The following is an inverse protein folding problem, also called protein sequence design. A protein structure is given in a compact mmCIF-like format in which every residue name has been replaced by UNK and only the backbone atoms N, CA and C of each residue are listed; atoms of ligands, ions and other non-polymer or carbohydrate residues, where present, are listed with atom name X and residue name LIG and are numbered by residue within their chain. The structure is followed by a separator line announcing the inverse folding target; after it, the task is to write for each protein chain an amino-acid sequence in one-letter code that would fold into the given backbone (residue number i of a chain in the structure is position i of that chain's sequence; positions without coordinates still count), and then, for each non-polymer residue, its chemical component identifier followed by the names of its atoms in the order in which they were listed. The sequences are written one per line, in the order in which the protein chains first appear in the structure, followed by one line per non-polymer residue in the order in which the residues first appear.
data_IF_003309234041
#
_entry.id   IF_003309234041
#
_cell.length_a   1.000
_cell.length_b   1.000
_cell.length_c   1.000
_cell.angle_alpha   90.00
_cell.angle_beta   90.00
_cell.angle_gamma   90.00
#
_symmetry.space_group_name_H-M   'P 1'
#
loop_
_entity.id
_entity.type
_entity.pdbx_description
1 polymer ?
#
# COMPACT_ATOMS: atom_id res chain seq x y z
N UNK A 1 9.48 14.22 -2.43
CA UNK A 1 7.84 13.39 -1.99
C UNK A 1 6.87 13.93 -3.24
N UNK A 2 6.72 15.05 -3.34
CA UNK A 2 5.52 15.36 -4.45
C UNK A 2 5.65 15.03 -5.68
N UNK A 3 6.94 14.87 -6.10
CA UNK A 3 7.01 14.10 -7.37
C UNK A 3 6.80 12.39 -7.51
N UNK A 4 7.01 12.53 -6.54
CA UNK A 4 6.48 10.38 -6.50
C UNK A 4 5.19 10.63 -6.55
N UNK A 5 4.57 11.34 -5.67
CA UNK A 5 2.87 11.67 -5.41
C UNK A 5 2.55 11.75 -7.61
N UNK A 6 3.34 12.67 -7.49
CA UNK A 6 2.85 12.89 -8.99
C UNK A 6 2.93 12.21 -10.17
N UNK A 7 4.29 11.34 -10.06
CA UNK A 7 4.58 10.27 -10.82
C UNK A 7 3.18 8.83 -10.76
N UNK A 8 2.96 8.89 -9.25
CA UNK A 8 1.82 7.97 -8.76
C UNK A 8 0.18 7.71 -9.48
N UNK A 9 0.26 9.42 -8.91
CA UNK A 9 -0.72 9.98 -10.02
C UNK A 9 -1.19 10.00 -11.12
N UNK A 10 -0.45 10.53 -12.12
CA UNK A 10 -0.13 10.75 -13.42
C UNK A 10 -0.56 9.73 -14.27
N UNK A 11 -1.66 8.47 -13.73
CA UNK A 11 -1.87 7.82 -14.56
C UNK A 11 -3.51 8.13 -15.53
N UNK A 12 -3.72 7.35 -16.48
CA UNK A 12 -5.09 7.40 -17.08
C UNK A 12 -6.10 7.53 -15.99
N UNK A 13 -7.26 8.54 -16.09
CA UNK A 13 -8.67 8.71 -15.34
C UNK A 13 -9.15 7.33 -14.96
N UNK A 14 -8.86 5.98 -15.59
CA UNK A 14 -8.99 4.80 -15.21
C UNK A 14 -8.00 3.82 -15.30
N UNK A 15 -7.64 2.46 -14.40
CA UNK A 15 -6.63 1.83 -14.47
C UNK A 15 -7.21 0.04 -14.42
N UNK A 16 -7.45 -0.64 -15.06
CA UNK A 16 -7.17 -2.54 -15.07
C UNK A 16 -6.00 -2.72 -14.36
N UNK A 17 -6.49 -3.73 -13.92
CA UNK A 17 -4.98 -4.61 -13.19
C UNK A 17 -5.53 -6.15 -12.72
N UNK A 18 -4.73 -7.27 -12.83
CA UNK A 18 -4.77 -7.85 -12.54
C UNK A 18 -3.81 -8.77 -12.36
N UNK A 19 -3.45 -8.97 -10.76
CA UNK A 19 -2.39 -9.03 -9.55
C UNK A 19 -3.08 -10.63 -9.22
N UNK A 20 -1.62 -11.49 -8.83
CA UNK A 20 -1.54 -12.07 -7.78
C UNK A 20 -1.25 -11.93 -6.68
N UNK A 21 -1.94 -12.49 -5.12
CA UNK A 21 -1.92 -12.37 -3.97
C UNK A 21 -1.19 -13.64 -3.75
N UNK A 22 0.26 -13.66 -3.10
CA UNK A 22 0.97 -14.82 -2.67
C UNK A 22 1.25 -14.92 -1.07
N UNK A 23 0.70 -15.68 -0.30
CA UNK A 23 1.21 -15.34 1.31
C UNK A 23 1.59 -17.18 1.49
N UNK A 24 2.41 -16.69 2.46
CA UNK A 24 3.49 -17.73 3.25
C UNK A 24 4.01 -17.04 4.06
N UNK A 25 4.38 -18.41 5.49
CA UNK A 25 5.30 -17.95 6.39
C UNK A 25 6.54 -18.02 5.64
N UNK A 26 7.61 -16.87 6.24
CA UNK A 26 8.82 -17.41 5.78
C UNK A 26 9.81 -18.11 6.45
N UNK A 27 11.14 -18.75 5.83
CA UNK A 27 12.01 -18.88 6.74
C UNK A 27 13.15 -19.01 5.94
N UNK A 28 14.04 -19.18 6.56
CA UNK A 28 15.39 -19.03 5.89
C UNK A 28 15.82 -20.47 5.50
N UNK A 29 16.01 -20.73 3.85
CA UNK A 29 16.54 -22.25 3.60
C UNK A 29 17.85 -21.17 2.81
N UNK A 30 19.53 -22.48 3.00
CA UNK A 30 20.32 -21.93 2.42
C UNK A 30 21.13 -20.07 2.12
N UNK A 31 20.97 -19.62 3.17
CA UNK A 31 21.37 -18.44 3.50
C UNK A 31 20.16 -17.26 2.58
N UNK A 32 18.90 -18.06 2.58
CA UNK A 32 17.84 -17.25 1.51
C UNK A 32 16.57 -17.04 2.33
N UNK A 33 15.88 -16.16 2.43
CA UNK A 33 14.35 -15.98 2.77
C UNK A 33 13.57 -16.67 1.62
N UNK A 34 12.62 -17.63 1.92
CA UNK A 34 12.07 -18.40 1.35
C UNK A 34 10.77 -18.75 1.97
N UNK A 35 9.62 -18.99 1.04
CA UNK A 35 8.45 -19.47 0.99
C UNK A 35 8.91 -20.68 2.30
N UNK A 36 8.54 -21.07 3.85
CA UNK A 36 8.72 -22.40 4.66
C UNK A 36 7.46 -23.13 4.45
N UNK A 37 6.28 -23.36 4.23
CA UNK A 37 5.22 -23.79 3.11
C UNK A 37 5.00 -23.53 1.82
N UNK A 38 4.08 -24.51 1.39
CA UNK A 38 3.17 -23.74 0.33
C UNK A 38 2.91 -23.05 0.43
N UNK A 39 2.88 -21.48 -0.69
CA UNK A 39 2.01 -20.62 -0.93
C UNK A 39 0.89 -20.40 -1.22
N UNK A 40 -0.11 -19.61 -0.02
CA UNK A 40 -1.52 -19.60 -0.34
C UNK A 40 -1.64 -18.34 -1.64
N UNK A 41 -2.30 -18.86 -2.88
CA UNK A 41 -2.07 -17.76 -4.07
C UNK A 41 -3.67 -17.18 -4.01
N UNK A 42 -4.08 -15.86 -4.29
CA UNK A 42 -5.43 -15.29 -4.83
C UNK A 42 -4.72 -14.94 -6.46
N UNK A 43 -6.33 -15.04 -7.06
CA UNK A 43 -5.80 -14.18 -8.36
C UNK A 43 -7.11 -13.01 -7.87
N UNK A 44 -6.73 -11.71 -8.03
CA UNK A 44 -7.45 -10.66 -8.27
C UNK A 44 -7.74 -9.57 -9.66
N UNK A 45 -8.96 -9.25 -9.52
CA UNK A 45 -9.00 -8.06 -10.68
C UNK A 45 -9.19 -6.60 -9.74
N UNK A 46 -8.69 -5.37 -10.47
CA UNK A 46 -9.14 -4.53 -9.68
C UNK A 46 -9.64 -3.30 -11.03
N UNK A 47 -10.17 -2.71 -10.70
CA UNK A 47 -10.69 -1.26 -11.45
C UNK A 47 -10.15 -0.40 -10.17
N UNK A 48 -9.86 1.01 -10.93
CA UNK A 48 -9.79 2.04 -10.28
C UNK A 48 -9.88 2.85 -11.13
N UNK A 49 -10.81 4.24 -10.66
CA UNK A 49 -10.70 5.22 -11.34
C UNK A 49 -10.27 6.83 -10.62
N UNK A 50 -9.61 8.01 -11.07
CA UNK A 50 -9.51 9.04 -10.92
C UNK A 50 -10.66 9.87 -10.93
N UNK A 51 -11.31 10.60 -10.09
CA UNK A 51 -12.32 11.61 -10.09
C UNK A 51 -12.12 12.94 -9.18
N UNK A 52 -13.35 13.40 -8.86
CA UNK A 52 -12.76 15.07 -8.17
C UNK A 52 -12.23 16.14 -9.60
N UNK A 53 -12.37 17.11 -8.15
CA UNK A 53 -11.04 18.60 -8.82
C UNK A 53 -9.77 17.92 -9.23
N UNK A 54 -9.25 18.46 -10.49
CA UNK A 54 -7.82 17.69 -11.16
C UNK A 54 -7.36 16.36 -10.45
N UNK A 55 -8.47 15.28 -10.84
CA UNK A 55 -8.46 13.94 -10.37
C UNK A 55 -7.59 13.07 -9.28
N UNK A 56 -7.90 14.22 -8.24
CA UNK A 56 -6.93 14.04 -7.43
C UNK A 56 -7.46 13.09 -6.60
N UNK A 57 -9.27 12.86 -6.50
CA UNK A 57 -9.88 11.92 -5.70
C UNK A 57 -10.04 11.00 -6.59
N UNK A 58 -9.61 9.19 -5.75
CA UNK A 58 -9.71 8.29 -6.46
C UNK A 58 -10.89 6.93 -5.36
N UNK A 59 -10.93 6.02 -6.36
CA UNK A 59 -11.86 4.93 -6.34
C UNK A 59 -11.38 3.65 -6.69
N UNK A 60 -11.41 2.78 -6.23
CA UNK A 60 -10.91 1.35 -6.08
C UNK A 60 -11.65 0.31 -6.12
N UNK A 61 -12.04 -0.39 -7.04
CA UNK A 61 -12.92 -1.99 -6.49
C UNK A 61 -11.56 -2.63 -6.64
N UNK A 62 -11.60 -4.00 -6.01
CA UNK A 62 -10.82 -5.13 -6.49
C UNK A 62 -11.38 -6.74 -5.83
N UNK A 63 -11.30 -7.62 -6.60
CA UNK A 63 -12.55 -8.54 -6.35
C UNK A 63 -11.37 -9.98 -6.38
N UNK A 64 -11.72 -10.71 -5.60
CA UNK A 64 -11.34 -12.31 -5.79
C UNK A 64 -11.56 -12.96 -7.04
N UNK A 65 -11.10 -13.49 -7.89
CA UNK A 65 -11.57 -14.70 -8.43
C UNK A 65 -11.11 -15.99 -8.78
N UNK A 66 -9.90 -15.92 -8.00
CA UNK A 66 -9.31 -17.66 -7.14
C UNK A 66 -8.77 -17.09 -6.16
N UNK A 67 -8.99 -18.18 -5.13
CA UNK A 67 -9.63 -19.65 -5.50
C UNK A 67 -11.59 -19.48 -5.45
N UNK A 68 -11.99 -20.50 -5.71
CA UNK A 68 -13.01 -20.70 -6.09
C UNK A 68 -13.82 -19.97 -4.11
N UNK A 69 -13.73 -20.69 -3.44
CA UNK A 69 -14.14 -20.52 -2.48
C UNK A 69 -13.83 -18.64 -1.61
N UNK A 70 -13.21 -18.50 -2.28
CA UNK A 70 -13.55 -17.08 -1.87
C UNK A 70 -13.68 -16.20 -3.12
N UNK A 71 -14.06 -16.65 -3.58
CA UNK A 71 -14.31 -15.85 -5.41
C UNK A 71 -15.89 -14.53 -5.61
N UNK A 72 -15.30 -13.85 -5.70
CA UNK A 72 -16.41 -12.54 -5.26
C UNK A 72 -16.05 -11.91 -3.93
N UNK A 73 -15.43 -12.39 -3.39
CA UNK A 73 -15.06 -11.55 -2.23
C UNK A 73 -14.43 -10.24 -2.70
N UNK A 74 -14.68 -8.99 -2.21
CA UNK A 74 -14.35 -7.58 -2.74
C UNK A 74 -14.15 -6.74 -1.66
N UNK A 75 -13.17 -5.60 -2.54
CA UNK A 75 -12.90 -4.29 -1.56
C UNK A 75 -12.90 -3.39 -2.51
N UNK A 76 -14.00 -2.14 -1.72
CA UNK A 76 -14.10 -0.54 -2.67
C UNK A 76 -13.31 -0.14 -1.77
N UNK A 77 -12.47 1.12 -2.54
CA UNK A 77 -11.73 1.75 -1.57
C UNK A 77 -12.49 3.17 -2.37
N UNK A 78 -12.10 4.42 -1.33
CA UNK A 78 -12.62 5.81 -1.74
C UNK A 78 -11.12 6.59 -1.23
N UNK A 79 -10.32 7.22 -1.71
CA UNK A 79 -9.47 8.02 -1.38
C UNK A 79 -10.24 9.41 -2.06
N UNK A 80 -9.74 10.69 -1.02
CA UNK A 80 -9.86 11.83 -0.95
C UNK A 80 -8.86 12.48 -0.96
N UNK A 81 -8.94 13.57 -1.46
CA UNK A 81 -7.75 14.42 -1.69
C UNK A 81 -7.84 15.82 -0.37
N UNK A 82 -9.48 15.96 0.43
CA UNK A 82 -9.36 16.67 1.57
C UNK A 82 -8.77 16.09 2.67
N UNK A 83 -8.20 16.52 3.28
CA UNK A 83 -7.54 16.15 4.69
C UNK A 83 -8.68 16.08 5.72
N UNK A 84 -9.32 16.98 5.46
CA UNK A 84 -10.92 16.55 6.55
C UNK A 84 -11.61 15.85 6.44
N UNK A 85 -11.62 15.00 5.08
CA UNK A 85 -12.16 13.77 4.94
C UNK A 85 -11.35 12.68 5.12
N UNK A 86 -11.68 11.74 5.85
CA UNK A 86 -11.44 10.13 6.10
C UNK A 86 -11.93 9.30 4.56
N UNK A 87 -11.06 8.78 4.74
CA UNK A 87 -10.77 7.86 3.37
C UNK A 87 -11.49 6.18 3.60
N UNK A 88 -12.61 5.84 3.14
CA UNK A 88 -13.41 4.45 2.99
C UNK A 88 -13.09 3.73 2.39
N UNK A 89 -13.27 2.18 3.70
CA UNK A 89 -12.95 1.27 2.82
C UNK A 89 -14.32 0.26 3.39
N UNK A 90 -14.68 -0.26 2.27
CA UNK A 90 -16.14 -1.35 2.31
C UNK A 90 -15.58 -2.84 2.19
N UNK A 91 -15.85 -3.97 2.62
CA UNK A 91 -15.63 -5.09 2.08
C UNK A 91 -16.95 -6.14 1.88
N UNK A 92 -16.76 -6.73 0.93
CA UNK A 92 -17.77 -7.67 0.62
C UNK A 92 -17.46 -9.23 0.84
N UNK A 93 -18.42 -9.59 1.48
CA UNK A 93 -17.94 -10.89 2.06
C UNK A 93 -19.31 -11.71 1.02
N UNK A 94 -18.88 -12.30 0.16
CA UNK A 94 -19.41 -13.01 -0.89
C UNK A 94 -20.22 -14.03 -0.23
N UNK A 95 -19.59 -14.77 0.30
CA UNK A 95 -20.36 -16.34 1.20
C UNK A 95 -21.44 -15.79 2.08
N UNK A 96 -21.78 -14.67 2.41
CA UNK A 96 -22.45 -14.27 3.52
C UNK A 96 -23.64 -12.85 2.69
N UNK A 97 -22.99 -12.65 1.91
CA UNK A 97 -24.00 -11.58 0.93
C UNK A 97 -23.67 -10.22 2.01
N UNK A 98 -22.92 -10.04 2.41
CA UNK A 98 -22.82 -8.65 3.44
C UNK A 98 -21.94 -8.04 2.90
N UNK A 99 -22.04 -6.57 3.08
CA UNK A 99 -21.11 -5.34 2.94
C UNK A 99 -20.56 -4.65 4.32
N UNK A 100 -19.50 -5.01 4.58
CA UNK A 100 -18.86 -4.48 6.19
C UNK A 100 -18.06 -2.95 5.49
N UNK A 101 -18.04 -1.86 6.40
CA UNK A 101 -16.96 -0.68 6.58
C UNK A 101 -15.63 -1.00 7.19
N UNK A 102 -14.97 -1.10 6.60
CA UNK A 102 -13.53 -1.05 7.37
C UNK A 102 -13.81 0.27 7.94
N UNK A 103 -13.16 0.29 9.34
CA UNK A 103 -13.00 1.97 10.05
C UNK A 103 -11.82 2.51 9.83
N UNK A 104 -11.44 3.38 9.12
CA UNK A 104 -10.35 4.31 9.31
C UNK A 104 -10.23 4.69 10.51
N UNK A 105 -8.90 4.69 11.40
CA UNK A 105 -8.86 4.99 12.32
C UNK A 105 -9.19 5.02 14.01
N UNK A 106 -8.49 4.83 14.93
CA UNK A 106 -9.14 4.92 16.36
C UNK A 106 -10.66 5.12 16.40
N UNK A 107 -11.71 5.43 15.96
CA UNK A 107 -13.04 5.95 15.86
C UNK A 107 -13.88 4.93 17.41
N UNK A 108 -13.15 3.58 17.24
CA UNK A 108 -14.12 2.75 17.95
C UNK A 108 -12.83 1.60 18.64
N UNK A 109 -12.74 1.83 20.06
CA UNK A 109 -11.97 1.17 20.69
C UNK A 109 -11.33 -0.49 19.85
N UNK A 110 -9.68 -0.20 19.56
CA UNK A 110 -9.33 -1.54 18.77
C UNK A 110 -9.06 -1.94 17.86
N UNK A 111 -9.60 -0.74 16.86
CA UNK A 111 -9.76 -1.38 15.53
C UNK A 111 -8.52 -1.60 14.83
N UNK A 112 -8.12 -2.50 14.65
CA UNK A 112 -6.47 -2.93 14.18
C UNK A 112 -6.65 -2.82 12.17
N UNK A 113 -5.68 -2.20 11.58
CA UNK A 113 -6.20 -2.07 10.16
C UNK A 113 -6.30 -3.43 9.94
N UNK A 114 -7.12 -2.94 8.94
CA UNK A 114 -7.84 -4.86 8.33
C UNK A 114 -6.86 -5.52 7.42
N UNK A 115 -6.64 -6.75 7.46
CA UNK A 115 -5.40 -7.46 6.62
C UNK A 115 -6.24 -7.09 5.11
N UNK A 116 -5.78 -6.80 3.98
CA UNK A 116 -5.99 -6.67 2.91
C UNK A 116 -5.90 -8.27 2.10
N UNK A 117 -7.37 -9.04 1.72
CA UNK A 117 -7.57 -10.21 1.69
C UNK A 117 -6.39 -11.76 2.30
N UNK A 118 -6.31 -10.83 4.10
CA UNK A 118 -5.76 -12.21 4.27
C UNK A 118 -4.13 -11.96 4.20
N UNK A 119 -3.66 -11.03 3.94
CA UNK A 119 -2.38 -10.77 3.86
C UNK A 119 -1.55 -10.57 5.05
N UNK A 120 -0.12 -9.76 4.80
CA UNK A 120 0.44 -9.01 5.58
C UNK A 120 -0.05 -7.67 5.42
N UNK A 121 0.20 -7.37 3.87
CA UNK A 121 -0.81 -6.02 3.72
C UNK A 121 -1.98 -5.57 4.13
N UNK A 122 -1.91 -4.53 5.18
CA UNK A 122 -2.79 -3.86 5.72
C UNK A 122 -3.49 -2.88 4.75
N UNK A 123 -5.25 -2.32 5.34
CA UNK A 123 -5.59 -1.25 4.66
C UNK A 123 -4.77 0.29 5.15
N UNK A 124 -4.07 0.09 5.76
CA UNK A 124 -2.82 1.30 6.15
C UNK A 124 -1.76 1.22 5.25
N UNK A 125 -1.39 0.15 5.00
CA UNK A 125 -0.06 0.10 3.91
C UNK A 125 -0.56 0.16 2.45
N UNK A 126 -1.44 0.35 2.29
CA UNK A 126 -2.57 0.60 0.79
C UNK A 126 -2.68 1.98 0.74
N UNK A 127 -2.96 2.77 1.66
CA UNK A 127 -3.13 3.86 2.49
C UNK A 127 -1.74 4.74 2.65
N UNK A 128 -1.57 5.42 1.94
CA UNK A 128 -0.07 5.78 1.74
C UNK A 128 -0.23 7.50 2.29
N UNK A 129 -1.69 7.93 2.65
CA UNK A 129 -1.91 9.08 3.23
C UNK A 129 -1.56 10.20 2.46
N UNK A 130 -1.70 11.57 3.01
CA UNK A 130 -1.30 12.85 2.03
C UNK A 130 0.22 13.30 2.85
N UNK A 131 0.32 14.17 1.63
CA UNK A 131 2.45 14.70 2.21
C UNK A 131 1.89 15.58 3.21
N UNK A 132 1.30 16.54 3.47
CA UNK A 132 0.57 17.63 4.64
C UNK A 132 0.24 16.76 5.89
N UNK A 133 0.30 15.48 5.83
CA UNK A 133 -0.37 14.66 7.16
C UNK A 133 1.24 13.94 7.99
N UNK A 134 2.63 14.50 6.99
CA UNK A 134 3.87 14.00 7.73
C UNK A 134 4.99 15.08 7.70
N UNK A 135 5.55 14.95 8.83
CA UNK A 135 7.27 15.88 8.57
C UNK A 135 7.71 15.00 7.52
N UNK A 136 8.57 15.68 6.59
CA UNK A 136 9.24 14.83 5.58
C UNK A 136 10.71 15.32 6.10
N UNK A 137 11.64 14.38 6.27
CA UNK A 137 13.08 14.39 6.22
C UNK A 137 14.06 13.89 5.21
N UNK A 138 14.45 14.41 4.87
CA UNK A 138 15.96 13.51 3.75
C UNK A 138 17.14 13.11 4.84
N UNK A 139 17.14 12.14 5.36
CA UNK A 139 18.17 11.57 5.99
C UNK A 139 19.72 10.94 5.13
N UNK A 140 19.30 10.78 3.89
CA UNK A 140 20.66 10.07 3.31
C UNK A 140 20.42 10.78 1.84
N UNK A 141 21.35 9.73 1.13
CA UNK A 141 21.71 9.09 -0.19
C UNK A 141 22.16 8.57 -0.06
N UNK A 142 21.73 7.21 -1.05
CA UNK A 142 22.64 6.13 -0.89
C UNK A 142 22.23 4.94 -1.88
N UNK A 143 22.26 3.75 -1.82
CA UNK A 143 22.17 3.04 -3.09
C UNK A 143 21.07 1.68 -2.90
N UNK A 144 20.27 1.35 -3.33
CA UNK A 144 19.22 0.71 -2.87
C UNK A 144 19.16 -0.38 -4.30
N UNK A 145 19.34 -1.53 -4.39
CA UNK A 145 19.43 -2.58 -5.16
C UNK A 145 20.34 -2.48 -6.69
N UNK A 146 20.84 -1.55 -6.69
CA UNK A 146 21.77 -1.03 -7.94
C UNK A 146 21.78 0.10 -8.26
N UNK A 147 20.64 1.46 -7.35
CA UNK A 147 19.91 2.12 -8.61
C UNK A 147 20.14 3.48 -6.83
N UNK A 148 20.80 4.79 -7.44
CA UNK A 148 20.58 5.82 -6.63
C UNK A 148 19.35 6.24 -6.07
N UNK A 149 19.64 6.41 -4.60
CA UNK A 149 18.02 6.98 -3.91
C UNK A 149 18.41 8.12 -2.80
N UNK A 150 17.17 8.54 -2.33
CA UNK A 150 17.40 9.49 -1.40
C UNK A 150 16.64 8.09 -0.44
N UNK A 151 16.87 8.35 1.46
CA UNK A 151 16.32 8.04 1.93
C UNK A 151 15.67 8.49 2.80
N UNK A 152 14.47 8.79 2.85
CA UNK A 152 13.19 9.65 3.16
C UNK A 152 12.28 9.46 4.29
N UNK A 153 12.32 10.01 5.35
CA UNK A 153 11.57 9.48 6.62
C UNK A 153 10.84 10.25 6.44
N UNK A 154 9.27 9.89 6.88
CA UNK A 154 7.81 10.45 6.71
C UNK A 154 7.91 10.21 8.46
N UNK A 155 7.73 11.00 9.39
CA UNK A 155 6.77 10.68 10.47
C UNK A 155 4.71 11.82 10.19
N UNK A 156 4.58 11.18 10.72
CA UNK A 156 3.11 11.21 10.86
C UNK A 156 2.70 12.64 11.84
N UNK A 157 2.10 13.23 10.80
CA UNK A 157 1.43 14.70 12.46
C UNK A 157 0.27 13.75 13.21
N UNK A 158 0.80 14.94 14.54
CA UNK A 158 -0.42 14.42 15.82
C UNK A 158 -2.07 14.13 15.46
N UNK A 159 -2.69 14.42 13.71
CA UNK A 159 -3.78 14.04 13.67
C UNK A 159 -3.78 12.43 12.57
N UNK A 160 -2.74 12.56 12.02
CA UNK A 160 -2.30 10.94 11.42
C UNK A 160 -1.63 9.96 12.27
N UNK A 161 -1.13 10.41 13.30
CA UNK A 161 -0.42 9.82 14.20
C UNK A 161 -1.95 8.97 15.04
N UNK A 162 -2.75 9.54 15.20
CA UNK A 162 -4.27 9.31 15.84
C UNK A 162 -4.84 7.84 15.55
N UNK A 163 -4.01 7.45 13.75
CA UNK A 163 -4.77 6.60 13.02
C UNK A 163 -3.79 5.86 12.29
N UNK A 164 -2.66 5.80 12.86
CA UNK A 164 -1.50 5.22 12.34
C UNK A 164 -0.75 4.34 13.49
N UNK A 165 -0.55 2.74 12.87
CA UNK A 165 0.30 1.99 13.57
C UNK A 165 1.41 2.52 13.41
N UNK A 166 2.30 3.51 12.82
CA UNK A 166 4.16 3.26 12.33
C UNK A 166 3.93 5.08 13.51
N UNK A 167 4.85 4.86 13.90
CA UNK A 167 5.57 6.19 14.10
C UNK A 167 6.14 6.91 13.30
N UNK A 168 6.97 6.58 12.29
CA UNK A 168 7.66 7.21 11.11
C UNK A 168 7.69 5.71 10.16
N UNK A 169 7.82 6.27 8.88
CA UNK A 169 8.42 5.16 8.24
C UNK A 169 9.52 5.87 6.93
N UNK A 170 10.62 5.02 6.92
CA UNK A 170 11.86 5.03 6.04
C UNK A 170 11.78 4.84 4.44
N UNK A 171 11.60 6.06 4.13
CA UNK A 171 11.28 5.19 2.15
C UNK A 171 12.72 5.62 1.59
N UNK A 172 13.06 4.48 0.66
CA UNK A 172 13.97 4.54 -0.48
C UNK A 172 13.47 4.48 -1.95
N UNK A 173 13.70 5.87 -2.32
CA UNK A 173 13.15 6.74 -3.43
C UNK A 173 14.44 6.92 -4.58
N UNK A 174 13.93 6.14 -5.90
CA UNK A 174 14.47 6.11 -6.61
C UNK A 174 14.92 7.80 -7.27
N UNK A 175 16.19 8.01 -7.69
CA UNK A 175 16.25 9.49 -8.03
C UNK A 175 15.90 9.55 -9.49
N UNK A 176 15.75 9.18 -10.31
CA UNK A 176 15.70 8.61 -11.44
C UNK A 176 14.41 8.84 -11.90
N UNK A 177 13.51 8.12 -11.38
CA UNK A 177 12.36 7.25 -11.64
C UNK A 177 11.27 7.19 -10.81
N UNK A 178 11.51 8.16 -9.90
CA UNK A 178 10.43 8.44 -8.59
C UNK A 178 9.72 7.52 -8.31
N UNK A 179 10.47 6.14 -7.73
CA UNK A 179 9.78 5.31 -7.57
C UNK A 179 10.13 4.59 -6.25
N UNK A 180 9.14 4.32 -5.07
CA UNK A 180 9.25 4.19 -3.66
C UNK A 180 10.16 2.28 -3.59
N UNK A 181 11.51 2.15 -4.07
CA UNK A 181 11.90 0.74 -3.79
C UNK A 181 11.79 0.23 -2.70
N UNK A 182 12.04 0.48 -1.50
CA UNK A 182 11.34 0.12 0.08
C UNK A 182 11.13 0.68 1.34
N UNK A 183 10.46 0.54 1.87
CA UNK A 183 10.11 1.26 2.99
C UNK A 183 9.94 0.23 4.43
N UNK A 184 11.01 0.84 5.28
CA UNK A 184 10.91 0.18 6.14
C UNK A 184 9.25 1.10 7.32
N UNK A 185 8.85 0.48 8.50
CA UNK A 185 7.70 0.87 9.31
C UNK A 185 8.17 0.44 10.38
N UNK A 186 8.20 1.73 11.33
CA UNK A 186 8.95 1.54 12.84
C UNK A 186 7.34 1.47 13.70
N UNK A 187 7.77 1.26 14.57
CA UNK A 187 6.46 0.78 15.72
C UNK A 187 6.65 2.39 16.54
N UNK A 188 5.86 2.49 17.85
CA UNK A 188 5.78 3.52 18.77
C UNK A 188 7.08 3.77 19.71
N UNK A 189 7.99 2.10 19.69
CA UNK A 189 8.90 1.44 20.22
C UNK A 189 10.61 1.82 19.26
N UNK A 190 10.30 2.52 17.97
CA UNK A 190 11.36 2.15 16.77
C UNK A 190 11.60 0.92 16.47
N UNK A 191 10.86 0.03 16.92
CA UNK A 191 11.19 -1.28 16.29
C UNK A 191 10.45 -1.37 14.62
N UNK A 192 11.52 -1.54 13.93
CA UNK A 192 11.06 -1.71 12.20
C UNK A 192 10.19 -3.32 12.52
N UNK A 193 8.84 -3.17 12.26
CA UNK A 193 7.57 -3.73 12.55
C UNK A 193 7.48 -4.97 11.18
N UNK A 194 7.57 -3.86 9.89
CA UNK A 194 7.17 -3.95 8.34
C UNK A 194 8.47 -3.74 7.56
N UNK A 195 8.50 -4.53 6.24
CA UNK A 195 9.63 -4.07 5.19
C UNK A 195 8.81 -3.77 4.38
N UNK A 196 8.67 -3.28 3.29
CA UNK A 196 8.16 -3.18 1.80
C UNK A 196 9.41 -3.14 1.21
N UNK A 197 9.18 -4.19 -0.05
CA UNK A 197 10.24 -4.22 -1.27
C UNK A 197 9.33 -4.28 -2.39
N UNK A 198 9.34 -3.53 -3.16
CA UNK A 198 9.37 -2.90 -4.47
C UNK A 198 10.40 -3.74 -5.82
N UNK A 199 9.86 -4.10 -6.32
CA UNK A 199 10.74 -5.20 -7.20
C UNK A 199 10.03 -4.54 -8.71
N UNK A 200 11.08 -5.14 -9.92
CA UNK A 200 10.41 -5.44 -11.39
C UNK A 200 9.88 -4.11 -11.64
N UNK A 201 10.90 -2.89 -11.98
CA UNK A 201 10.26 -1.35 -11.73
C UNK A 201 9.77 -1.75 -13.21
N UNK A 202 9.30 -1.39 -14.10
CA UNK A 202 8.68 -1.07 -15.58
C UNK A 202 8.70 0.18 -15.88
N UNK A 203 8.31 0.02 -17.34
CA UNK A 203 8.14 1.54 -17.67
C UNK A 203 6.23 1.76 -18.73
N UNK A 204 5.18 1.97 -17.99
CA UNK A 204 4.23 1.59 -18.70
C UNK A 204 3.38 2.68 -18.79
N UNK A 205 3.01 2.94 -20.03
CA UNK A 205 2.26 4.09 -20.65
C UNK A 205 2.85 5.35 -20.12
N UNK A 206 4.79 6.00 -20.25
CA UNK A 206 5.31 6.74 -19.37
C UNK A 206 5.58 6.47 -18.08
N UNK A 207 4.51 5.64 -17.00
CA UNK A 207 4.96 6.18 -15.53
C UNK A 207 5.72 4.78 -15.52
N UNK A 208 6.24 4.82 -14.51
CA UNK A 208 7.10 3.86 -13.97
C UNK A 208 6.58 2.98 -12.68
N UNK A 209 6.28 2.00 -12.86
CA UNK A 209 5.47 1.24 -11.51
C UNK A 209 6.54 -0.25 -11.39
N UNK A 210 6.26 -0.22 -10.23
CA UNK A 210 6.92 -1.50 -9.25
C UNK A 210 5.52 -2.92 -9.85
N UNK A 211 5.76 -3.69 -10.68
CA UNK A 211 5.23 -5.04 -10.84
C UNK A 211 5.71 -6.29 -9.73
N UNK A 212 5.92 -5.80 -8.68
CA UNK A 212 5.93 -6.55 -7.68
C UNK A 212 6.30 -6.13 -6.39
N UNK A 213 5.66 -6.53 -5.50
CA UNK A 213 5.79 -6.11 -3.63
C UNK A 213 5.88 -7.36 -2.91
N UNK A 214 6.46 -6.93 -2.36
CA UNK A 214 6.74 -8.17 -1.34
C UNK A 214 6.56 -7.23 -0.20
N UNK A 215 5.69 -8.40 1.33
CA UNK A 215 5.69 -7.20 2.14
C UNK A 215 6.54 -8.23 3.01
#
# INVERSE_FOLDING_TARGET
MERVEDSQRATSDSAFNRMQLSTCRFGIKDNRITCAERPRIKSLESVGKNYGEDGKDSKNVTIVQEPAAERGVGMLSFSYDDTQRDNETWLYLSALGRVKRIASGNSDDDAEPASVFGSEFTTEDTDTGKLEEYEINILDETTESGREVWKIELIPNAQRALKSRYSRTVNYVDKERFVVLRVEMFDQYDNEIKRLLASRVELVNDIWMARSLTM
#
